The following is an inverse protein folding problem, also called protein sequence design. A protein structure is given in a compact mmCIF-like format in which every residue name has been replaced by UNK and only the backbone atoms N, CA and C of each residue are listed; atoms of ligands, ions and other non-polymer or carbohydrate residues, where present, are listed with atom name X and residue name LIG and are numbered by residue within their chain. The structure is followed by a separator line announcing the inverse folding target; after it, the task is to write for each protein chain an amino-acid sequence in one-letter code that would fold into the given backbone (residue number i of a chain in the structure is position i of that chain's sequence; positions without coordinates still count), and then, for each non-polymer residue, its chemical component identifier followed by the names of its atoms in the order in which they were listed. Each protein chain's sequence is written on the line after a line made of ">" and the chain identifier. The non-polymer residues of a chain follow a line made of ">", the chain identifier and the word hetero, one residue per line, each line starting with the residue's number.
data_IF_181472780288
#
_entry.id   IF_181472780288
#
_cell.length_a   1.000
_cell.length_b   1.000
_cell.length_c   1.000
_cell.angle_alpha   90.00
_cell.angle_beta   90.00
_cell.angle_gamma   90.00
#
_symmetry.space_group_name_H-M   'P 1'
#
loop_
_entity.id
_entity.type
_entity.pdbx_description
1 polymer ?
#
# COMPACT_ATOMS: atom_id res chain seq x y z
N UNK A 1 -11.68 -12.99 -3.48
CA UNK A 1 -10.70 -11.56 -4.81
C UNK A 1 -10.14 -11.94 -5.44
N UNK A 2 -8.85 -12.41 -5.12
CA UNK A 2 -7.44 -12.45 -6.51
C UNK A 2 -7.95 -14.10 -6.83
N UNK A 3 -8.56 -15.01 -6.58
CA UNK A 3 -9.44 -15.99 -7.52
C UNK A 3 -10.32 -15.67 -8.27
N UNK A 4 -11.41 -14.25 -8.24
CA UNK A 4 -11.97 -13.94 -9.11
C UNK A 4 -11.44 -13.09 -10.67
N UNK A 5 -10.47 -12.59 -9.73
CA UNK A 5 -9.61 -11.49 -10.86
C UNK A 5 -8.89 -12.33 -12.07
N UNK A 6 -8.04 -13.36 -11.55
CA UNK A 6 -7.53 -14.39 -11.86
C UNK A 6 -8.11 -14.89 -13.47
N UNK A 7 -9.74 -15.01 -12.70
CA UNK A 7 -10.37 -16.16 -13.49
C UNK A 7 -11.45 -14.50 -14.27
N UNK A 8 -11.51 -13.36 -14.27
CA UNK A 8 -11.77 -12.20 -14.98
C UNK A 8 -10.53 -12.30 -15.82
N UNK A 9 -9.28 -11.68 -15.94
CA UNK A 9 -8.55 -11.17 -16.36
C UNK A 9 -8.07 -12.63 -17.25
N UNK A 10 -8.09 -14.00 -17.09
CA UNK A 10 -8.20 -15.09 -18.09
C UNK A 10 -8.91 -15.29 -18.99
N UNK A 11 -10.12 -15.10 -18.80
CA UNK A 11 -11.29 -14.63 -19.22
C UNK A 11 -11.14 -13.62 -20.54
N UNK A 12 -10.97 -12.48 -20.19
CA UNK A 12 -10.95 -11.65 -20.90
C UNK A 12 -9.43 -11.42 -21.71
N UNK A 13 -8.53 -11.85 -21.43
CA UNK A 13 -6.97 -12.01 -21.97
C UNK A 13 -6.98 -13.03 -23.33
N UNK A 14 -7.90 -13.82 -22.87
CA UNK A 14 -8.03 -14.66 -24.05
C UNK A 14 -9.09 -14.33 -24.95
N UNK A 15 -9.77 -13.32 -24.96
CA UNK A 15 -10.12 -12.51 -25.90
C UNK A 15 -9.78 -12.07 -26.58
N UNK A 16 -8.49 -11.32 -26.21
CA UNK A 16 -7.71 -9.77 -26.88
C UNK A 16 -8.12 -8.77 -25.99
N UNK A 17 -8.68 -8.96 -24.99
CA UNK A 17 -9.66 -7.83 -23.89
C UNK A 17 -8.26 -7.90 -22.61
N UNK A 18 -7.29 -6.21 -23.44
CA UNK A 18 -6.43 -6.07 -22.17
C UNK A 18 -6.26 -4.48 -21.84
N UNK A 19 -7.63 -3.61 -21.84
CA UNK A 19 -8.02 -2.08 -21.34
C UNK A 19 -7.28 -2.29 -20.22
N UNK A 20 -7.51 -0.75 -20.06
CA UNK A 20 -6.69 -0.42 -18.87
C UNK A 20 -7.60 -0.71 -17.48
N UNK A 21 -7.49 -1.39 -16.01
CA UNK A 21 -7.75 -1.45 -15.05
C UNK A 21 -8.36 -3.54 -15.30
N UNK A 22 -7.81 -3.86 -16.15
CA UNK A 22 -8.11 -5.49 -16.58
C UNK A 22 -6.63 -6.07 -16.28
N UNK A 23 -5.80 -5.70 -15.20
CA UNK A 23 -4.53 -5.66 -15.40
C UNK A 23 -4.62 -7.43 -13.56
N UNK A 24 -3.56 -7.74 -13.45
CA UNK A 24 -3.44 -8.73 -12.09
C UNK A 24 -2.80 -7.85 -10.89
N UNK A 25 -2.01 -6.15 -11.10
CA UNK A 25 -1.64 -5.68 -10.27
C UNK A 25 -2.85 -5.12 -9.46
N UNK A 26 -3.15 -5.36 -7.91
CA UNK A 26 -4.04 -4.91 -7.15
C UNK A 26 -3.35 -3.80 -6.46
N UNK A 27 -4.02 -2.56 -6.47
CA UNK A 27 -2.99 -1.44 -5.66
C UNK A 27 -3.86 -1.27 -4.61
N UNK A 28 -3.59 -2.05 -3.83
CA UNK A 28 -4.03 -2.37 -2.75
C UNK A 28 -3.01 -3.42 -1.44
N UNK A 29 -3.03 -3.81 -0.70
CA UNK A 29 -3.55 -2.98 0.30
C UNK A 29 -3.69 -1.14 1.15
N UNK A 30 -4.42 -0.42 1.74
CA UNK A 30 -3.95 0.35 1.83
C UNK A 30 -3.42 0.72 3.39
N UNK A 31 -2.18 0.39 3.60
CA UNK A 31 -1.73 -0.14 5.57
C UNK A 31 -0.96 1.76 6.03
N UNK A 32 -1.14 2.47 5.04
CA UNK A 32 -1.44 3.84 6.21
C UNK A 32 -1.74 3.73 7.30
N UNK A 33 -1.46 4.46 8.48
CA UNK A 33 -1.99 4.75 9.72
C UNK A 33 -2.74 6.41 9.68
N UNK A 34 -4.29 5.66 10.37
CA UNK A 34 -4.75 6.38 10.08
C UNK A 34 -4.94 7.86 11.09
N UNK A 35 -4.23 8.87 11.00
CA UNK A 35 -3.83 9.67 12.08
C UNK A 35 -4.74 10.95 12.31
N UNK A 36 -4.86 11.50 10.73
CA UNK A 36 -5.77 12.48 10.60
C UNK A 36 -6.90 12.62 10.03
N UNK A 37 -8.22 13.13 11.14
CA UNK A 37 -9.86 12.89 10.55
C UNK A 37 -10.21 13.60 9.44
N UNK A 38 -9.49 14.50 9.37
CA UNK A 38 -9.47 15.25 7.88
C UNK A 38 -9.08 14.37 6.42
N UNK A 39 -8.38 13.23 6.34
CA UNK A 39 -7.96 12.79 5.65
C UNK A 39 -9.30 11.44 5.24
N UNK A 40 -9.52 11.99 3.59
CA UNK A 40 -10.61 11.21 2.70
C UNK A 40 -10.48 10.16 2.61
N UNK A 41 -9.43 9.50 2.94
CA UNK A 41 -8.95 7.93 2.76
C UNK A 41 -9.13 6.81 4.14
N UNK A 42 -9.34 7.57 4.96
CA UNK A 42 -9.30 6.61 6.30
C UNK A 42 -10.41 6.22 6.20
N UNK A 43 -11.26 5.75 5.82
CA UNK A 43 -11.77 4.01 5.77
C UNK A 43 -11.32 2.76 4.98
N UNK A 44 -10.34 3.06 3.86
CA UNK A 44 -9.60 2.44 3.66
C UNK A 44 -8.63 1.40 4.25
N UNK A 45 -8.49 2.05 5.44
CA UNK A 45 -7.50 1.77 6.13
C UNK A 45 -7.33 0.35 7.16
N UNK A 46 -6.87 0.55 7.99
CA UNK A 46 -6.94 -0.97 8.85
C UNK A 46 -6.86 0.22 10.52
N UNK A 47 -7.04 1.48 10.55
CA UNK A 47 -7.03 2.18 11.80
C UNK A 47 -5.53 2.75 12.28
N UNK A 48 -5.56 3.60 13.59
CA UNK A 48 -4.17 4.14 13.87
C UNK A 48 -3.56 2.59 14.37
N UNK A 49 -3.68 1.39 14.83
CA UNK A 49 -2.64 0.74 15.56
C UNK A 49 -0.91 0.03 14.66
N UNK A 50 -0.17 0.05 14.50
CA UNK A 50 0.46 -0.29 14.00
C UNK A 50 0.67 -2.12 13.77
N UNK A 51 0.43 -2.62 15.09
CA UNK A 51 0.39 -3.99 15.24
C UNK A 51 -0.95 -4.45 14.06
N UNK A 52 -1.56 -3.82 14.44
CA UNK A 52 -3.09 -4.35 13.91
C UNK A 52 -3.05 -4.49 12.24
N UNK A 53 -2.60 -3.34 11.96
CA UNK A 53 -2.28 -2.53 10.64
C UNK A 53 -1.49 -3.51 10.09
N UNK A 54 -0.16 -4.01 10.82
CA UNK A 54 0.86 -4.95 10.08
C UNK A 54 0.41 -6.05 10.16
N UNK A 55 -1.05 -7.23 10.77
CA UNK A 55 -0.98 -8.21 10.69
C UNK A 55 -2.10 -7.86 9.41
N UNK A 56 -2.83 -7.32 9.66
CA UNK A 56 -4.18 -7.26 8.52
C UNK A 56 -3.58 -7.31 7.16
N UNK A 57 -2.51 -5.86 7.11
CA UNK A 57 -1.10 -5.66 5.81
C UNK A 57 -1.18 -7.32 5.44
N UNK A 58 -0.04 -7.82 6.11
CA UNK A 58 0.86 -9.22 5.66
C UNK A 58 -0.47 -10.17 5.29
N UNK A 59 -1.53 -10.31 6.32
CA UNK A 59 -2.56 -11.38 5.74
C UNK A 59 -3.15 -11.39 4.60
N UNK A 60 -3.70 -9.60 4.11
CA UNK A 60 -4.32 -9.16 2.83
C UNK A 60 -3.40 -9.24 1.76
N UNK A 61 -1.98 -8.77 1.95
CA UNK A 61 -1.13 -9.49 0.70
C UNK A 61 -0.83 -10.90 0.38
N UNK A 62 -0.25 -11.95 1.44
CA UNK A 62 -0.96 -12.89 1.00
C UNK A 62 -2.02 -13.47 0.22
N UNK A 63 -2.94 -13.28 0.91
CA UNK A 63 -4.15 -13.57 0.57
C UNK A 63 -4.56 -13.13 -1.22
N UNK A 64 -4.14 -11.96 -1.46
CA UNK A 64 -4.09 -11.57 -3.10
C UNK A 64 -3.01 -12.55 -3.81
N UNK A 65 -1.82 -12.22 -3.05
CA UNK A 65 -0.69 -13.34 -4.14
C UNK A 65 -0.67 -14.74 -4.26
N UNK A 66 -1.23 -15.28 -3.24
CA UNK A 66 -1.96 -17.08 -3.19
C UNK A 66 -0.27 -17.21 -2.64
N UNK A 67 -0.19 -18.67 -2.48
CA UNK A 67 0.77 -19.58 -1.96
C UNK A 67 1.23 -20.21 -3.10
N UNK A 68 0.62 -20.49 -4.36
CA UNK A 68 0.95 -21.40 -5.92
C UNK A 68 2.26 -20.91 -5.98
N UNK A 69 3.35 -21.76 -7.51
CA UNK A 69 4.10 -21.85 -8.09
C UNK A 69 3.70 -20.49 -8.54
N UNK A 70 2.57 -20.06 -9.31
CA UNK A 70 2.57 -18.75 -9.67
C UNK A 70 1.51 -17.23 -8.80
N UNK A 71 2.02 -16.37 -8.51
CA UNK A 71 0.96 -15.22 -8.14
C UNK A 71 -0.06 -15.44 -8.76
N UNK A 72 -1.50 -15.05 -7.77
CA UNK A 72 -2.63 -15.10 -8.55
C UNK A 72 -3.00 -13.38 -8.57
N UNK A 73 -2.66 -12.69 -7.71
CA UNK A 73 -2.46 -11.00 -8.42
C UNK A 73 -1.14 -10.90 -7.53
N UNK A 74 -0.72 -9.42 -8.11
CA UNK A 74 0.08 -8.92 -7.34
C UNK A 74 -0.22 -7.93 -6.56
N UNK A 75 0.04 -7.90 -5.20
CA UNK A 75 -0.48 -6.71 -4.19
C UNK A 75 0.74 -5.55 -4.17
N UNK A 76 -0.06 -4.50 -4.19
CA UNK A 76 0.51 -3.41 -4.22
C UNK A 76 0.40 -2.37 -2.61
N UNK A 77 1.11 -2.80 -1.68
CA UNK A 77 1.12 -2.15 -0.26
C UNK A 77 1.37 -0.52 -0.46
N UNK A 78 0.41 0.57 0.06
CA UNK A 78 0.57 2.06 -0.49
C UNK A 78 -0.22 2.12 0.84
N UNK A 79 -0.42 3.72 0.72
CA UNK A 79 1.17 4.93 -0.08
C UNK A 79 2.66 5.02 1.15
N UNK A 80 3.55 4.70 0.59
CA UNK A 80 4.73 5.23 1.37
C UNK A 80 5.32 6.24 0.98
N UNK A 81 5.23 6.88 2.20
CA UNK A 81 5.08 6.34 3.65
C UNK A 81 4.31 6.97 4.53
N UNK A 82 4.28 8.37 4.71
CA UNK A 82 3.30 9.11 5.22
C UNK A 82 2.16 9.64 5.19
N UNK A 83 1.12 8.92 4.44
CA UNK A 83 0.07 9.61 3.39
C UNK A 83 -0.71 10.08 4.08
N UNK A 84 -1.31 10.18 5.20
CA UNK A 84 -2.77 10.69 6.48
C UNK A 84 -2.91 11.89 6.79
N UNK A 85 -2.60 12.65 5.70
CA UNK A 85 -2.78 14.05 6.06
C UNK A 85 -4.24 14.44 5.83
N UNK A 86 -4.64 16.35 5.37
CA UNK A 86 -5.55 16.78 5.37
C UNK A 86 -5.76 16.69 3.92
N UNK A 87 -7.03 15.91 3.20
CA UNK A 87 -7.48 15.73 2.17
C UNK A 87 -7.43 16.84 0.85
N UNK A 88 -7.43 18.01 1.52
CA UNK A 88 -7.41 19.50 0.55
C UNK A 88 -5.75 19.55 0.30
N UNK A 89 -4.57 18.75 1.16
CA UNK A 89 -3.18 18.84 1.12
C UNK A 89 -2.97 17.60 0.45
N UNK A 90 -3.78 16.79 -0.16
CA UNK A 90 -3.07 15.34 -0.56
C UNK A 90 -1.92 15.29 -1.69
N UNK A 91 -1.86 15.81 -2.78
CA UNK A 91 -0.67 16.43 -3.51
C UNK A 91 0.59 17.00 -2.57
N UNK A 92 0.19 18.31 -1.76
CA UNK A 92 1.18 18.83 -1.50
C UNK A 92 1.50 18.97 0.25
N UNK A 93 0.71 18.10 1.12
CA UNK A 93 1.17 17.82 2.36
C UNK A 93 2.19 17.41 2.47
N UNK A 94 3.40 18.04 3.70
CA UNK A 94 4.29 17.28 4.39
C UNK A 94 4.53 17.17 5.63
N UNK A 95 4.43 15.67 5.67
CA UNK A 95 4.63 15.35 7.42
C UNK A 95 5.59 15.11 7.72
N UNK A 96 5.28 15.59 8.75
CA UNK A 96 6.51 15.95 9.90
C UNK A 96 6.21 14.86 10.74
N UNK A 97 7.20 13.73 11.08
CA UNK A 97 7.43 12.80 12.26
C UNK A 97 8.97 12.93 12.01
N UNK A 98 8.81 12.22 13.68
CA UNK A 98 10.11 11.38 14.42
C UNK A 98 11.06 10.39 13.67
N UNK A 99 12.08 10.39 14.46
CA UNK A 99 12.81 9.01 13.49
C UNK A 99 12.22 8.06 14.73
N UNK A 100 11.58 8.37 15.67
CA UNK A 100 11.08 7.24 16.58
C UNK A 100 9.50 6.94 15.83
N UNK A 101 8.45 7.87 15.44
CA UNK A 101 7.45 7.38 15.11
C UNK A 101 7.70 7.27 13.62
N UNK A 102 8.62 6.88 13.21
CA UNK A 102 8.77 6.21 11.48
C UNK A 102 9.11 5.12 11.65
N UNK A 103 10.21 4.90 12.76
CA UNK A 103 10.49 3.62 13.02
C UNK A 103 9.28 2.81 13.85
N UNK A 104 8.76 3.23 14.74
CA UNK A 104 7.75 2.47 15.76
C UNK A 104 5.92 2.58 14.95
N UNK A 105 5.33 3.76 14.29
CA UNK A 105 4.05 3.74 13.72
C UNK A 105 3.82 3.75 12.58
N UNK A 106 5.14 4.37 11.52
CA UNK A 106 4.28 4.61 10.44
C UNK A 106 5.02 3.29 9.44
N UNK A 107 6.14 2.71 9.42
CA UNK A 107 7.01 1.63 8.61
C UNK A 107 7.04 0.71 8.92
N UNK A 108 6.71 0.26 10.00
CA UNK A 108 6.33 -1.59 10.61
C UNK A 108 5.55 -2.11 9.77
N UNK A 109 4.60 -1.52 9.12
CA UNK A 109 3.23 -2.82 8.11
C UNK A 109 4.38 -2.37 6.96
N UNK A 110 5.01 -1.30 6.16
CA UNK A 110 5.48 -1.47 5.25
C UNK A 110 7.02 -2.45 4.98
N UNK A 111 7.58 -2.29 6.38
CA UNK A 111 8.79 -3.57 6.22
C UNK A 111 8.23 -4.85 6.71
N UNK A 112 7.36 -5.39 7.21
CA UNK A 112 6.08 -6.54 7.64
C UNK A 112 5.68 -6.80 5.86
N UNK A 113 4.84 -5.82 5.28
CA UNK A 113 4.61 -6.04 3.87
C UNK A 113 6.11 -6.62 2.64
N UNK A 114 6.78 -6.24 3.30
CA UNK A 114 7.95 -6.63 2.36
C UNK A 114 8.74 -7.79 2.36
N UNK A 115 9.20 -8.26 3.90
CA UNK A 115 9.65 -8.99 4.52
C UNK A 115 8.95 -10.52 4.74
N UNK A 116 7.70 -10.50 5.23
CA UNK A 116 6.68 -10.95 5.75
C UNK A 116 5.81 -11.22 4.84
N UNK A 117 5.29 -10.74 3.96
CA UNK A 117 4.13 -11.14 2.95
C UNK A 117 5.02 -11.02 1.50
N UNK A 118 6.07 -10.46 1.30
CA UNK A 118 6.98 -10.73 -0.15
C UNK A 118 6.18 -9.52 -0.99
N UNK A 119 5.81 -8.76 -0.62
CA UNK A 119 4.66 -8.22 -1.73
C UNK A 119 5.38 -7.71 -2.87
N UNK A 120 4.80 -8.00 -3.77
CA UNK A 120 5.41 -7.14 -5.38
C UNK A 120 6.08 -6.13 -5.37
N UNK A 121 4.79 -5.31 -5.18
CA UNK A 121 4.79 -3.93 -5.40
C UNK A 121 5.06 -2.62 -4.03
N UNK A 122 5.48 -1.59 -4.18
CA UNK A 122 5.16 -0.53 -3.01
C UNK A 122 4.88 0.65 -3.60
N UNK A 123 3.72 1.27 -3.25
CA UNK A 123 3.45 2.20 -4.07
C UNK A 123 3.76 3.73 -3.08
N UNK A 124 4.74 4.65 -3.51
CA UNK A 124 4.82 5.81 -2.81
C UNK A 124 3.88 6.72 -3.08
N UNK A 125 3.98 7.71 -1.72
CA UNK A 125 2.85 8.48 -1.12
C UNK A 125 3.12 10.01 -2.42
N UNK A 126 1.70 10.82 -2.70
CA UNK A 126 2.20 12.04 -3.10
C UNK A 126 2.92 13.01 -2.86
N UNK A 127 2.90 12.78 -1.41
CA UNK A 127 2.91 14.06 0.00
C UNK A 127 4.56 13.76 -0.19
N UNK A 128 4.90 14.70 0.83
CA UNK A 128 6.63 14.84 1.55
C UNK A 128 6.31 14.07 2.31
N UNK A 129 7.71 14.08 3.20
CA UNK A 129 7.27 13.60 4.47
C UNK A 129 9.08 14.38 4.98
N UNK A 130 8.99 14.60 5.86
CA UNK A 130 10.14 15.35 6.64
C UNK A 130 10.98 16.43 5.59
N UNK A 131 10.34 17.08 4.60
CA UNK A 131 10.70 17.90 3.26
C UNK A 131 11.16 17.23 2.11
N UNK A 132 10.88 16.08 2.19
CA UNK A 132 11.61 15.21 0.66
C UNK A 132 9.89 14.60 0.24
N UNK A 133 10.16 14.80 -1.41
CA UNK A 133 8.95 14.03 -1.62
C UNK A 133 9.59 12.17 -1.66
N UNK A 134 8.29 11.86 -1.45
CA UNK A 134 7.98 10.11 -1.08
C UNK A 134 8.91 9.57 -2.10
N UNK A 135 8.47 10.04 -2.74
CA UNK A 135 9.04 8.82 -4.43
C UNK A 135 10.54 9.41 -4.75
N UNK A 136 11.18 10.41 -4.19
CA UNK A 136 12.55 10.59 -4.16
C UNK A 136 13.12 10.54 -3.37
N UNK A 137 12.87 10.76 -1.82
CA UNK A 137 13.60 10.37 -0.54
C UNK A 137 14.48 9.88 -0.85
N UNK A 138 15.92 10.55 -0.43
CA UNK A 138 17.16 8.67 -0.35
C UNK A 138 16.81 7.84 1.05
N UNK A 139 15.89 9.51 1.80
CA UNK A 139 15.84 8.04 3.60
C UNK A 139 14.90 7.30 3.33
N UNK A 140 13.90 7.13 2.76
CA UNK A 140 13.03 6.07 2.50
C UNK A 140 13.55 5.02 1.37
N UNK A 141 14.54 5.31 0.22
CA UNK A 141 14.24 4.24 -0.68
C UNK A 141 15.70 3.61 -0.60
N UNK A 142 16.48 4.09 0.20
CA UNK A 142 18.14 3.70 0.18
C UNK A 142 18.35 3.10 1.50
#
# INVERSE_FOLDING_TARGET
>A
IATEARAKYNMQSGRGDRDIYKGLTMWSPNINIFRDPRWGRGQETYGEDPFLTTQLGVAFSKGLQGDGEHMKTAACAKHFAVHSGPEALRHSFDAVATEKDMAETYLPAFEAAVKDAKVEAVMGAYNRTNGEPCCGSEALLV
#
